data_IF_074136996982
#
_entry.id   IF_074136996982
#
_cell.length_a   1.000
_cell.length_b   1.000
_cell.length_c   1.000
_cell.angle_alpha   90.00
_cell.angle_beta   90.00
_cell.angle_gamma   90.00
#
_symmetry.space_group_name_H-M   'P 1'
#
loop_
_entity.id
_entity.type
_entity.pdbx_description
1 polymer ?
#
# COMPACT_ATOMS: atom_id res chain seq x y z
N UNK A 1 -44.43 -0.34 -54.25
CA UNK A 1 -43.04 -0.72 -54.30
C UNK A 1 -43.17 -2.03 -54.91
N UNK A 2 -42.85 -2.59 -55.44
CA UNK A 2 -42.73 -4.10 -56.14
C UNK A 2 -42.06 -4.94 -55.52
N UNK A 3 -42.54 -6.39 -55.11
CA UNK A 3 -41.94 -7.31 -54.59
C UNK A 3 -40.26 -7.66 -54.40
N UNK A 4 -39.69 -7.39 -55.54
CA UNK A 4 -38.37 -7.59 -55.89
C UNK A 4 -37.40 -5.80 -54.83
N UNK A 5 -38.30 -4.94 -54.74
CA UNK A 5 -37.49 -4.09 -54.27
C UNK A 5 -37.61 -4.27 -52.65
N UNK A 6 -38.22 -5.18 -51.91
CA UNK A 6 -38.40 -5.86 -50.78
C UNK A 6 -37.20 -6.58 -50.26
N UNK A 7 -37.16 -7.45 -51.26
CA UNK A 7 -35.61 -8.73 -51.26
C UNK A 7 -34.43 -8.06 -51.65
N UNK A 8 -34.48 -7.11 -52.00
CA UNK A 8 -33.10 -6.43 -52.07
C UNK A 8 -32.38 -5.47 -50.93
N UNK A 9 -34.06 -5.23 -49.97
CA UNK A 9 -33.33 -4.21 -48.35
C UNK A 9 -33.22 -5.46 -47.27
N UNK A 10 -33.50 -6.98 -47.66
CA UNK A 10 -33.66 -7.57 -46.59
C UNK A 10 -31.94 -8.33 -46.73
N UNK A 11 -31.45 -8.11 -48.14
CA UNK A 11 -30.13 -8.72 -48.19
C UNK A 11 -29.01 -8.09 -47.98
N UNK A 12 -29.35 -6.87 -47.93
CA UNK A 12 -28.41 -5.64 -47.73
C UNK A 12 -28.17 -5.50 -46.07
N UNK A 13 -29.14 -5.90 -45.35
CA UNK A 13 -29.31 -5.73 -44.07
C UNK A 13 -28.50 -7.16 -43.09
N UNK A 14 -28.75 -8.33 -44.26
CA UNK A 14 -28.03 -9.33 -43.78
C UNK A 14 -26.44 -9.55 -43.93
N UNK A 15 -25.88 -8.66 -44.86
CA UNK A 15 -24.46 -8.53 -45.42
C UNK A 15 -23.78 -7.52 -44.04
N UNK A 16 -24.56 -6.36 -43.33
CA UNK A 16 -24.13 -5.87 -42.59
C UNK A 16 -23.79 -6.04 -40.90
N UNK A 17 -24.27 -7.60 -40.76
CA UNK A 17 -24.39 -7.96 -39.27
C UNK A 17 -23.05 -9.12 -39.39
N UNK A 18 -22.82 -9.62 -40.71
CA UNK A 18 -21.41 -10.65 -40.24
C UNK A 18 -20.12 -10.07 -40.52
N UNK A 19 -20.08 -8.64 -40.52
CA UNK A 19 -18.89 -7.77 -41.06
C UNK A 19 -18.56 -7.56 -39.51
N UNK A 20 -19.46 -7.69 -38.18
CA UNK A 20 -19.79 -7.09 -36.95
C UNK A 20 -18.87 -7.97 -35.84
N UNK A 21 -18.83 -9.12 -36.28
CA UNK A 21 -18.31 -9.92 -35.47
C UNK A 21 -17.16 -10.78 -35.08
N UNK A 22 -15.74 -9.81 -36.10
CA UNK A 22 -14.57 -10.51 -36.70
C UNK A 22 -14.07 -9.08 -36.57
N UNK A 23 -13.13 -8.78 -35.47
CA UNK A 23 -12.56 -7.97 -35.29
C UNK A 23 -12.04 -6.89 -33.63
N UNK A 24 -12.81 -6.85 -33.03
CA UNK A 24 -12.36 -6.56 -31.38
C UNK A 24 -11.76 -7.98 -30.48
N UNK A 25 -11.01 -8.74 -30.59
CA UNK A 25 -10.21 -9.14 -29.43
C UNK A 25 -8.64 -8.42 -29.77
N UNK A 26 -8.13 -7.46 -29.64
CA UNK A 26 -7.03 -6.98 -28.87
C UNK A 26 -6.96 -6.94 -27.57
N UNK A 27 -6.40 -8.09 -26.83
CA UNK A 27 -6.49 -8.84 -25.53
C UNK A 27 -6.47 -7.27 -24.57
N UNK A 28 -7.77 -6.78 -24.05
CA UNK A 28 -7.52 -6.37 -22.74
C UNK A 28 -7.10 -7.20 -21.83
N UNK A 29 -5.64 -7.53 -21.55
CA UNK A 29 -5.35 -7.92 -20.44
C UNK A 29 -6.02 -7.52 -19.26
N UNK A 30 -7.09 -8.58 -18.84
CA UNK A 30 -7.44 -8.13 -17.20
C UNK A 30 -6.52 -8.37 -16.64
N UNK A 31 -5.84 -7.44 -15.96
CA UNK A 31 -5.01 -6.98 -15.14
C UNK A 31 -5.70 -7.41 -14.06
N UNK A 32 -5.14 -9.00 -13.81
CA UNK A 32 -5.42 -9.84 -12.66
C UNK A 32 -5.24 -8.57 -11.28
N UNK A 33 -5.85 -8.42 -10.25
CA UNK A 33 -5.40 -7.36 -9.48
C UNK A 33 -4.51 -7.80 -8.40
N UNK A 34 -3.59 -7.36 -8.60
CA UNK A 34 -2.03 -7.71 -7.65
C UNK A 34 -2.96 -7.12 -6.25
N UNK A 35 -3.47 -8.60 -5.68
CA UNK A 35 -4.16 -7.92 -4.51
C UNK A 35 -3.30 -7.11 -3.54
N UNK A 36 -3.18 -6.22 -3.07
CA UNK A 36 -2.56 -5.20 -2.70
C UNK A 36 -2.02 -6.01 -0.94
N UNK A 37 -1.04 -6.76 -1.58
CA UNK A 37 -0.35 -7.74 -0.37
C UNK A 37 0.10 -6.28 0.94
N UNK A 38 -0.50 -6.16 1.42
CA UNK A 38 -0.40 -5.31 2.90
C UNK A 38 1.05 -6.53 3.77
N UNK A 39 1.69 -5.67 4.54
CA UNK A 39 2.83 -5.91 5.33
C UNK A 39 1.96 -7.32 6.46
N UNK A 40 0.74 -6.44 6.75
CA UNK A 40 0.11 -7.10 8.29
C UNK A 40 -1.00 -8.22 7.48
N UNK A 41 -0.78 -8.95 7.02
CA UNK A 41 -1.36 -10.55 7.21
C UNK A 41 -1.09 -11.63 7.86
N UNK A 42 -1.99 -12.33 8.07
CA UNK A 42 -1.68 -13.70 8.67
C UNK A 42 -0.33 -14.52 8.43
N UNK A 43 -0.67 -14.50 7.16
CA UNK A 43 1.08 -15.08 6.97
C UNK A 43 2.66 -14.49 6.86
N UNK A 44 2.18 -13.22 7.41
CA UNK A 44 3.68 -12.18 7.54
C UNK A 44 3.32 -11.61 8.75
N UNK A 45 2.96 -10.25 8.86
CA UNK A 45 3.29 -9.77 10.09
C UNK A 45 1.83 -9.41 10.72
N UNK A 46 1.51 -10.36 11.06
CA UNK A 46 -0.14 -10.67 12.13
C UNK A 46 -0.38 -9.19 13.29
N UNK A 47 0.38 -9.86 13.98
CA UNK A 47 0.52 -8.70 15.30
C UNK A 47 1.43 -7.59 15.15
N UNK A 48 1.37 -6.39 14.34
CA UNK A 48 2.23 -5.07 14.33
C UNK A 48 0.93 -4.41 14.51
N UNK A 49 -0.15 -4.65 14.62
CA UNK A 49 -1.30 -3.86 14.90
C UNK A 49 -2.31 -4.02 16.07
N UNK A 50 -1.54 -5.45 16.85
CA UNK A 50 -2.42 -6.09 18.03
C UNK A 50 -1.95 -5.23 19.24
N UNK A 51 -2.20 -3.70 19.31
CA UNK A 51 -2.16 -3.23 20.41
C UNK A 51 -3.15 -1.79 20.66
N UNK A 52 -3.55 -1.63 21.81
CA UNK A 52 -4.78 -1.20 21.98
C UNK A 52 -4.60 0.43 21.35
N UNK A 53 -3.56 1.09 21.09
CA UNK A 53 -3.48 2.26 20.56
C UNK A 53 -2.20 2.33 19.67
N UNK A 54 -2.98 1.63 18.03
CA UNK A 54 -1.71 1.55 17.21
C UNK A 54 -1.37 3.07 16.31
N UNK A 55 0.05 3.47 16.50
CA UNK A 55 0.63 4.56 15.92
C UNK A 55 -0.19 5.08 14.60
N UNK A 56 -0.20 6.19 14.12
CA UNK A 56 -0.83 6.46 12.90
C UNK A 56 -0.33 5.84 11.94
N UNK A 57 0.75 6.26 11.24
CA UNK A 57 1.51 5.35 10.37
C UNK A 57 1.76 3.90 10.01
N UNK A 58 1.33 3.37 11.31
CA UNK A 58 0.85 1.49 11.28
C UNK A 58 -0.35 1.24 11.22
N UNK A 59 -1.61 2.04 11.72
CA UNK A 59 -2.87 2.24 11.60
C UNK A 59 -3.37 2.11 10.24
N UNK A 60 -2.33 3.13 9.18
CA UNK A 60 -2.50 3.10 8.06
C UNK A 60 -1.92 2.22 7.11
N UNK A 61 -1.01 1.08 7.57
CA UNK A 61 -0.05 0.38 6.93
C UNK A 61 0.88 1.60 6.43
N UNK A 62 1.14 2.47 6.31
CA UNK A 62 2.35 3.05 5.76
C UNK A 62 3.62 2.69 6.51
N UNK A 63 4.07 1.13 6.63
CA UNK A 63 5.23 0.90 7.33
C UNK A 63 6.48 1.75 6.20
N UNK A 64 6.74 1.75 5.19
CA UNK A 64 7.39 2.29 4.73
C UNK A 64 8.15 3.59 4.58
N UNK A 65 7.57 4.54 5.84
CA UNK A 65 7.48 6.14 5.94
C UNK A 65 8.37 5.94 6.28
N UNK A 66 8.70 4.90 7.83
CA UNK A 66 9.34 4.62 9.14
C UNK A 66 11.02 3.38 8.44
N UNK A 67 10.03 2.40 8.12
CA UNK A 67 11.54 1.21 7.48
C UNK A 67 11.96 1.60 6.24
N UNK A 68 11.41 2.18 5.18
CA UNK A 68 12.46 2.83 4.07
C UNK A 68 11.28 1.59 2.58
N UNK A 69 12.05 1.53 1.83
CA UNK A 69 11.87 0.81 0.72
C UNK A 69 12.59 -0.97 1.48
N UNK A 70 11.44 -1.82 0.95
CA UNK A 70 12.27 -3.01 1.49
C UNK A 70 11.69 -3.77 0.23
N UNK A 71 11.57 -3.99 -0.73
CA UNK A 71 11.09 -4.98 -1.65
C UNK A 71 11.93 -6.37 -1.86
N UNK A 72 13.10 -6.34 -1.18
CA UNK A 72 13.72 -7.73 -1.05
C UNK A 72 13.38 -8.60 0.10
N UNK A 73 12.91 -7.83 1.22
CA UNK A 73 12.13 -8.74 2.38
C UNK A 73 10.55 -9.19 1.80
N UNK A 74 10.14 -8.84 1.53
CA UNK A 74 8.95 -9.69 0.75
C UNK A 74 9.18 -11.00 0.04
N UNK A 75 10.24 -10.97 -1.01
CA UNK A 75 10.75 -11.89 -1.29
C UNK A 75 11.04 -13.32 -0.43
N UNK A 76 12.13 -12.90 0.59
CA UNK A 76 12.61 -13.54 1.73
C UNK A 76 12.43 -12.92 2.71
N UNK A 77 11.87 -12.80 3.44
CA UNK A 77 12.34 -12.55 4.97
C UNK A 77 13.08 -12.93 5.92
N UNK A 78 13.16 -14.03 5.62
CA UNK A 78 14.14 -14.64 6.50
C UNK A 78 15.39 -14.30 6.50
N UNK A 79 15.77 -13.91 5.20
CA UNK A 79 17.51 -13.09 4.71
C UNK A 79 17.57 -11.91 4.36
N UNK A 80 16.29 -11.43 4.47
CA UNK A 80 16.33 -9.88 4.01
C UNK A 80 15.48 -8.97 5.35
N UNK A 81 16.46 -8.35 6.31
CA UNK A 81 15.16 -7.88 7.51
C UNK A 81 15.06 -6.32 6.32
N UNK A 82 13.77 -6.16 7.27
CA UNK A 82 13.87 -4.33 6.58
C UNK A 82 15.21 -3.06 6.88
N UNK A 83 14.75 -2.41 6.66
CA UNK A 83 15.96 -1.40 6.58
C UNK A 83 16.20 -0.73 8.02
N UNK A 84 17.56 -0.76 8.60
CA UNK A 84 17.49 -0.18 9.69
C UNK A 84 17.31 1.44 10.01
N UNK A 85 16.74 1.46 11.01
CA UNK A 85 16.28 3.04 11.48
C UNK A 85 17.82 3.53 11.95
N UNK A 86 19.21 4.48 11.21
CA UNK A 86 20.27 4.04 11.71
C UNK A 86 20.19 5.87 12.79
N UNK A 87 19.30 6.75 12.32
CA UNK A 87 18.69 8.00 13.27
C UNK A 87 17.27 8.02 13.58
N UNK A 88 16.69 7.20 14.89
CA UNK A 88 15.59 7.39 14.98
C UNK A 88 15.20 9.13 15.35
N UNK A 89 15.72 9.60 16.17
CA UNK A 89 15.27 11.05 16.10
C UNK A 89 15.14 11.92 14.80
N UNK A 90 16.13 11.45 14.29
CA UNK A 90 15.46 12.28 12.78
C UNK A 90 14.59 11.52 12.33
N UNK A 91 14.26 10.39 11.90
CA UNK A 91 12.91 9.54 11.78
C UNK A 91 12.17 10.50 12.39
N UNK A 92 11.89 10.65 13.62
CA UNK A 92 10.12 10.85 14.44
C UNK A 92 10.40 12.35 14.08
N UNK A 93 11.47 13.06 13.70
CA UNK A 93 11.55 14.93 13.70
C UNK A 93 10.95 15.07 12.50
N UNK A 94 10.78 13.94 11.00
CA UNK A 94 10.40 14.12 9.84
C UNK A 94 8.87 14.52 9.84
N UNK A 95 8.16 13.95 11.06
CA UNK A 95 6.97 14.67 11.25
C UNK A 95 6.21 15.52 12.47
N UNK A 96 7.17 14.75 13.33
CA UNK A 96 6.68 15.51 14.66
C UNK A 96 7.69 16.78 15.41
N UNK A 97 7.49 17.81 15.84
CA UNK A 97 8.28 18.50 16.04
C UNK A 97 9.19 18.21 17.07
N UNK A 98 10.34 19.08 17.11
CA UNK A 98 11.49 18.84 17.91
C UNK A 98 11.03 19.49 19.33
N UNK A 99 10.94 19.00 20.38
CA UNK A 99 10.83 19.15 22.05
C UNK A 99 11.85 20.62 22.16
N UNK A 100 10.95 21.62 22.72
CA UNK A 100 11.35 22.78 23.07
C UNK A 100 12.63 22.59 24.02
N UNK A 101 13.66 23.00 24.22
CA UNK A 101 14.96 23.09 25.07
C UNK A 101 14.08 23.23 26.49
N UNK A 102 13.95 22.51 27.71
CA UNK A 102 13.91 22.93 29.03
C UNK A 102 15.20 22.87 29.57
N UNK A 103 15.12 23.50 30.60
CA UNK A 103 16.19 23.84 31.95
C UNK A 103 16.59 22.09 32.42
N UNK A 104 15.68 21.05 32.49
CA UNK A 104 16.20 20.00 32.83
C UNK A 104 15.04 18.77 32.01
N UNK A 105 16.10 18.14 30.63
CA UNK A 105 15.90 17.25 30.22
C UNK A 105 16.10 15.97 30.27
N UNK A 106 15.70 14.68 30.16
CA UNK A 106 15.74 13.42 30.39
C UNK A 106 16.83 13.19 29.03
N UNK A 107 17.96 12.56 30.08
CA UNK A 107 19.05 12.37 28.81
C UNK A 107 18.43 11.41 27.91
N UNK A 108 17.90 10.46 27.68
CA UNK A 108 16.96 9.86 26.46
C UNK A 108 16.61 10.66 25.36
N UNK A 109 16.09 11.87 25.51
CA UNK A 109 15.42 12.94 24.66
C UNK A 109 16.41 13.86 24.21
N UNK A 110 18.01 13.96 25.35
CA UNK A 110 18.96 14.54 24.98
C UNK A 110 19.52 14.07 23.83
N UNK A 111 19.67 12.41 23.55
CA UNK A 111 20.61 11.50 22.94
C UNK A 111 19.70 10.83 22.09
N UNK A 112 18.23 11.66 21.85
CA UNK A 112 17.45 11.59 20.65
C UNK A 112 16.92 9.59 21.15
N UNK A 113 16.66 8.77 22.29
CA UNK A 113 16.65 7.42 22.15
C UNK A 113 15.15 7.45 22.61
N UNK A 114 14.11 8.13 21.23
CA UNK A 114 12.92 8.20 21.91
C UNK A 114 12.05 6.85 21.71
N UNK A 115 12.87 6.03 21.33
CA UNK A 115 12.17 4.36 21.79
C UNK A 115 12.98 3.45 22.75
N UNK A 116 13.51 4.26 23.80
CA UNK A 116 13.61 4.02 24.98
C UNK A 116 12.99 3.50 26.24
N UNK A 117 11.16 4.38 25.30
CA UNK A 117 10.10 4.74 26.37
C UNK A 117 8.63 4.18 25.74
N UNK A 118 9.11 5.27 24.26
CA UNK A 118 8.34 5.36 23.32
C UNK A 118 8.23 3.26 22.13
N UNK A 119 7.10 3.34 22.02
CA UNK A 119 6.55 2.53 21.05
C UNK A 119 6.21 2.97 19.59
N UNK A 120 7.13 2.88 18.52
CA UNK A 120 6.84 3.17 17.54
C UNK A 120 5.22 2.71 16.63
N UNK A 121 5.60 1.28 17.04
CA UNK A 121 3.97 0.77 16.15
C UNK A 121 2.98 1.25 17.38
N UNK A 122 3.04 1.11 18.56
CA UNK A 122 1.50 1.63 19.26
C UNK A 122 2.22 1.18 20.99
N UNK A 123 0.98 1.20 21.93
CA UNK A 123 1.25 1.01 22.96
C UNK A 123 -0.13 0.67 23.77
N UNK A 124 -0.24 -0.23 24.93
CA UNK A 124 -1.49 -0.14 25.43
C UNK A 124 -1.88 0.93 26.61
N UNK A 125 -1.03 2.57 26.16
CA UNK A 125 -1.30 3.51 26.66
C UNK A 125 -1.57 4.56 25.53
N UNK A 126 -2.82 5.60 26.01
CA UNK A 126 -3.04 6.32 25.10
C UNK A 126 -2.04 7.44 25.22
N UNK A 127 -1.35 7.83 24.04
CA UNK A 127 0.24 8.92 23.97
C UNK A 127 1.64 8.59 25.12
#
# INVERSE_FOLDING_TARGET
MKKTDILLLIAAFTALIVSGFYGNSIAAQEEVPKEKVTCITSKCHATMKEVKYVHGPVAADECIVCHGESPKHAANPKKNKFAKIDNVQSKCFECHDPFPKKKFTHTPVEEGECIACHSPHGSPYKF
#
